data_IF_098153744626
#
_entry.id   IF_098153744626
#
_cell.length_a   1.000
_cell.length_b   1.000
_cell.length_c   1.000
_cell.angle_alpha   90.00
_cell.angle_beta   90.00
_cell.angle_gamma   90.00
#
_symmetry.space_group_name_H-M   'P 1'
#
loop_
_entity.id
_entity.type
_entity.pdbx_description
1 polymer ?
#
# COMPACT_ATOMS: atom_id res chain seq x y z
N UNK A 1 23.25 13.40 9.80
CA UNK A 1 22.75 12.51 10.75
C UNK A 1 21.46 12.32 10.69
N UNK A 2 20.77 12.99 11.21
CA UNK A 2 19.04 13.26 11.22
C UNK A 2 18.46 12.61 9.82
N UNK A 3 19.36 13.42 8.76
CA UNK A 3 18.65 12.65 7.27
C UNK A 3 19.07 11.69 6.88
N UNK A 4 20.34 11.01 7.10
CA UNK A 4 20.52 9.39 7.14
C UNK A 4 19.06 9.00 7.90
N UNK A 5 18.83 9.00 9.27
CA UNK A 5 18.08 7.94 9.44
C UNK A 5 16.99 8.37 9.15
N UNK A 6 15.76 9.36 8.75
CA UNK A 6 15.20 9.83 7.81
C UNK A 6 14.90 9.13 6.97
N UNK A 7 15.72 9.17 6.00
CA UNK A 7 16.15 8.22 4.75
C UNK A 7 15.81 6.36 5.09
N UNK A 8 16.44 6.26 5.85
CA UNK A 8 16.38 4.63 6.03
C UNK A 8 15.56 3.95 6.37
N UNK A 9 14.11 4.95 7.29
CA UNK A 9 13.12 4.98 7.60
C UNK A 9 11.97 4.92 6.51
N UNK A 10 12.23 5.97 6.15
CA UNK A 10 11.77 5.88 4.65
C UNK A 10 11.89 4.70 3.49
N UNK A 11 12.75 4.23 3.35
CA UNK A 11 13.34 3.11 2.93
C UNK A 11 12.30 2.15 3.33
N UNK A 12 12.99 1.45 4.81
CA UNK A 12 11.70 0.49 5.46
C UNK A 12 10.08 0.63 4.79
N UNK A 13 9.82 1.47 4.87
CA UNK A 13 8.52 1.91 5.09
C UNK A 13 8.38 1.51 3.95
N UNK A 14 8.89 1.85 2.49
CA UNK A 14 8.65 1.37 1.40
C UNK A 14 8.62 0.22 1.19
N UNK A 15 9.66 -0.88 1.72
CA UNK A 15 9.75 -2.12 1.50
C UNK A 15 8.65 -2.97 2.19
N UNK A 16 7.75 -2.66 3.35
CA UNK A 16 6.97 -3.04 3.94
C UNK A 16 5.64 -2.79 2.80
N UNK A 17 5.28 -1.15 2.58
CA UNK A 17 4.38 -0.51 1.38
C UNK A 17 4.21 -1.45 0.47
N UNK A 18 5.53 -1.87 -0.21
CA UNK A 18 5.47 -3.05 -1.54
C UNK A 18 4.95 -4.45 -1.34
N UNK A 19 5.26 -4.87 -0.16
CA UNK A 19 4.70 -6.07 -0.18
C UNK A 19 3.61 -6.42 0.71
N UNK A 20 2.87 -5.27 1.17
CA UNK A 20 1.36 -5.28 1.81
C UNK A 20 0.37 -4.99 0.62
N UNK A 21 1.15 -4.18 -0.17
CA UNK A 21 0.71 -3.78 -1.60
C UNK A 21 0.53 -5.29 -2.63
N UNK A 22 1.40 -5.90 -3.01
CA UNK A 22 1.37 -7.26 -3.15
C UNK A 22 0.49 -8.37 -2.09
N UNK A 23 0.27 -8.37 -1.54
CA UNK A 23 -0.38 -9.15 -0.71
C UNK A 23 -1.92 -9.00 -1.03
N UNK A 24 -2.21 -7.93 -1.26
CA UNK A 24 -3.86 -7.25 -1.46
C UNK A 24 -4.23 -7.22 -3.07
N UNK A 25 -3.10 -8.34 -4.04
CA UNK A 25 -3.58 -8.76 -5.69
C UNK A 25 -4.89 -9.57 -5.68
N UNK A 26 -6.12 -8.72 -5.36
CA UNK A 26 -7.34 -10.01 -5.44
C UNK A 26 -7.41 -10.10 -7.04
N UNK A 27 -6.91 -11.14 -7.83
CA UNK A 27 -7.12 -11.86 -8.60
C UNK A 27 -7.99 -11.43 -9.85
N UNK A 28 -7.37 -10.20 -10.62
CA UNK A 28 -7.84 -9.43 -11.11
C UNK A 28 -7.61 -9.17 -12.54
N UNK A 29 -7.00 -10.81 -13.12
CA UNK A 29 -6.02 -11.15 -14.21
C UNK A 29 -6.84 -9.99 -15.61
N UNK A 30 -6.25 -9.95 -16.31
CA UNK A 30 -6.60 -9.30 -18.24
C UNK A 30 -7.99 -9.45 -18.30
N UNK A 31 -9.05 -9.94 -18.01
CA UNK A 31 -10.20 -9.93 -17.95
C UNK A 31 -10.84 -8.98 -17.56
N UNK A 32 -10.51 -8.51 -15.87
CA UNK A 32 -11.12 -7.32 -16.01
C UNK A 32 -10.77 -5.98 -15.91
N UNK A 33 -10.00 -5.89 -16.55
CA UNK A 33 -9.38 -4.61 -17.54
C UNK A 33 -9.81 -3.93 -18.71
N UNK A 34 -10.33 -5.36 -19.46
CA UNK A 34 -11.35 -5.57 -20.57
C UNK A 34 -12.72 -5.40 -20.22
N UNK A 35 -13.59 -4.95 -19.36
CA UNK A 35 -14.33 -5.23 -19.36
C UNK A 35 -15.14 -6.37 -19.19
N UNK A 36 -14.47 -7.46 -18.77
CA UNK A 36 -15.20 -9.03 -18.14
C UNK A 36 -16.45 -8.85 -17.82
N UNK A 37 -17.63 -9.25 -17.93
CA UNK A 37 -18.55 -8.92 -16.96
C UNK A 37 -18.69 -10.44 -16.26
N UNK A 38 -17.89 -9.84 -14.37
CA UNK A 38 -18.19 -11.00 -13.43
C UNK A 38 -18.10 -10.00 -12.44
N UNK A 39 -19.85 -9.50 -12.79
CA UNK A 39 -20.21 -8.70 -11.15
C UNK A 39 -20.12 -9.57 -9.88
N UNK A 40 -19.10 -10.19 -9.54
CA UNK A 40 -18.31 -11.10 -8.28
C UNK A 40 -17.54 -10.09 -7.23
N UNK A 41 -19.13 -8.97 -6.94
CA UNK A 41 -19.10 -8.32 -5.85
C UNK A 41 -18.63 -9.45 -4.62
N UNK A 42 -17.12 -9.27 -4.47
CA UNK A 42 -17.03 -10.18 -3.22
C UNK A 42 -16.96 -8.78 -1.94
N UNK A 43 -17.89 -8.87 -1.31
CA UNK A 43 -17.91 -8.27 -0.27
C UNK A 43 -16.34 -8.28 0.64
N UNK A 44 -15.71 -7.37 1.03
CA UNK A 44 -14.33 -7.73 1.34
C UNK A 44 -14.67 -8.04 2.63
N UNK A 45 -14.11 -9.05 3.23
CA UNK A 45 -14.30 -9.54 4.76
C UNK A 45 -13.09 -9.98 5.21
N UNK A 46 -12.92 -9.56 6.86
CA UNK A 46 -12.20 -10.29 7.46
C UNK A 46 -10.80 -9.43 6.90
N UNK A 47 -9.85 -10.58 6.77
CA UNK A 47 -8.03 -10.09 6.75
C UNK A 47 -8.07 -9.21 5.39
N UNK A 48 -8.88 -9.21 4.37
CA UNK A 48 -8.77 -8.38 3.27
C UNK A 48 -9.66 -7.02 3.89
N UNK A 49 -10.38 -6.63 4.69
CA UNK A 49 -10.42 -4.99 5.12
C UNK A 49 -9.46 -4.58 6.17
N UNK A 50 -8.97 -5.78 7.11
CA UNK A 50 -7.70 -5.42 7.51
C UNK A 50 -6.35 -4.54 6.58
N UNK A 51 -6.41 -5.57 5.40
CA UNK A 51 -5.27 -5.12 5.16
C UNK A 51 -4.98 -3.64 4.28
N UNK A 52 -6.38 -4.04 3.66
CA UNK A 52 -6.30 -2.36 3.05
C UNK A 52 -6.61 -1.35 3.74
N UNK A 53 -7.03 -1.30 5.04
CA UNK A 53 -6.99 -0.30 6.47
C UNK A 53 -5.54 -0.14 6.71
N UNK A 54 -4.64 -0.83 6.45
CA UNK A 54 -3.31 -0.98 7.34
C UNK A 54 -2.93 -0.23 6.10
N UNK A 55 -2.65 -0.90 4.75
CA UNK A 55 -2.21 0.09 3.81
C UNK A 55 -2.14 1.82 3.29
N UNK A 56 -3.73 2.05 3.74
CA UNK A 56 -4.08 3.66 4.20
C UNK A 56 -3.31 4.11 5.15
N UNK A 57 -3.52 3.58 6.12
CA UNK A 57 -2.25 4.07 7.51
C UNK A 57 -0.93 3.92 7.13
N UNK A 58 -0.42 2.81 6.61
CA UNK A 58 0.88 3.12 6.31
C UNK A 58 1.58 3.92 5.24
N UNK A 59 0.32 3.81 3.70
CA UNK A 59 0.87 4.85 2.92
C UNK A 59 0.83 6.80 2.77
N UNK A 60 -0.49 6.45 4.17
CA UNK A 60 -0.33 8.16 4.69
C UNK A 60 1.28 8.18 5.21
N UNK A 61 1.80 7.29 6.46
CA UNK A 61 3.09 7.18 7.23
C UNK A 61 3.87 7.46 6.36
N UNK A 62 4.56 6.99 5.09
CA UNK A 62 5.32 6.97 4.37
C UNK A 62 5.54 8.50 3.78
N UNK A 63 4.18 8.97 2.86
CA UNK A 63 4.07 10.70 2.32
C UNK A 63 4.67 11.29 2.95
N UNK A 64 3.73 11.62 4.67
CA UNK A 64 4.58 12.47 5.64
C UNK A 64 6.17 12.58 5.53
N UNK A 65 6.43 11.06 6.03
CA UNK A 65 8.09 11.25 5.85
C UNK A 65 8.33 11.36 4.84
N UNK A 66 8.51 11.10 3.18
CA UNK A 66 8.82 11.77 2.24
C UNK A 66 8.82 13.54 2.50
N UNK A 67 7.51 13.95 2.94
CA UNK A 67 7.44 15.21 2.57
C UNK A 67 8.71 15.88 3.67
N UNK A 68 8.64 15.31 5.17
CA UNK A 68 9.23 15.64 6.05
C UNK A 68 10.52 15.61 5.30
N UNK A 69 11.41 14.67 4.90
CA UNK A 69 12.47 14.31 4.16
C UNK A 69 12.74 15.35 3.39
N UNK A 70 11.94 15.75 2.50
CA UNK A 70 12.03 17.29 1.58
C UNK A 70 12.68 18.56 2.43
N UNK A 71 11.59 18.60 3.13
CA UNK A 71 12.27 19.92 4.29
C UNK A 71 13.52 19.92 4.97
N UNK A 72 14.20 18.72 5.24
CA UNK A 72 14.72 18.54 6.39
C UNK A 72 16.87 17.90 5.74
#
# INVERSE_FOLDING_TARGET
MVSSIISIIQIILAIILIIVVLLQQKGSGLGAAFGGSGSVYTTRRGVDKVLFQATIVISILFFLIALINLVV
#
